data_IF_412764590085
#
_entry.id   IF_412764590085
#
_cell.length_a   1.000
_cell.length_b   1.000
_cell.length_c   1.000
_cell.angle_alpha   90.00
_cell.angle_beta   90.00
_cell.angle_gamma   90.00
#
_symmetry.space_group_name_H-M   'P 1'
#
loop_
_entity.id
_entity.type
_entity.pdbx_description
1 polymer ?
#
# COMPACT_ATOMS: atom_id res chain seq x y z
N UNK A 1 13.04 -23.91 1.90
CA UNK A 1 12.18 -23.54 1.28
C UNK A 1 11.79 -24.68 0.76
N UNK A 2 11.85 -25.20 -0.65
CA UNK A 2 11.35 -26.15 -1.36
C UNK A 2 10.87 -27.74 -1.48
N UNK A 3 11.49 -28.39 -0.02
CA UNK A 3 11.10 -29.03 0.42
C UNK A 3 10.31 -29.42 1.92
N UNK A 4 9.71 -28.09 1.98
CA UNK A 4 9.30 -27.76 3.81
C UNK A 4 8.02 -27.53 3.39
N UNK A 5 7.12 -27.96 4.80
CA UNK A 5 5.81 -28.02 5.12
C UNK A 5 5.25 -27.28 6.05
N UNK A 6 6.21 -26.57 6.68
CA UNK A 6 6.41 -26.10 8.02
C UNK A 6 6.15 -24.57 7.50
N UNK A 7 5.23 -23.91 7.83
CA UNK A 7 5.33 -22.46 8.00
C UNK A 7 5.92 -21.66 8.25
N UNK A 8 6.31 -22.24 9.58
CA UNK A 8 7.09 -21.12 10.66
C UNK A 8 8.50 -21.49 10.45
N UNK A 9 8.84 -22.81 9.55
CA UNK A 9 10.27 -22.74 8.63
C UNK A 9 10.20 -21.86 7.86
N UNK A 10 9.32 -21.54 6.51
CA UNK A 10 9.50 -20.75 5.88
C UNK A 10 9.45 -19.56 6.08
N UNK A 11 8.67 -19.25 6.71
CA UNK A 11 8.62 -17.72 7.68
C UNK A 11 10.22 -17.24 7.91
N UNK A 12 10.15 -18.20 8.79
CA UNK A 12 11.96 -18.37 9.31
C UNK A 12 12.90 -17.43 7.84
N UNK A 13 12.87 -18.63 7.18
CA UNK A 13 14.04 -18.89 6.01
C UNK A 13 13.40 -17.24 4.80
N UNK A 14 12.08 -16.69 4.90
CA UNK A 14 12.16 -15.57 4.25
C UNK A 14 12.49 -14.52 5.26
N UNK A 15 12.51 -14.12 6.83
CA UNK A 15 13.26 -12.99 7.47
C UNK A 15 14.66 -13.24 6.65
N UNK A 16 15.11 -14.53 7.85
CA UNK A 16 16.78 -14.53 7.32
C UNK A 16 17.47 -13.92 6.08
N UNK A 17 16.13 -14.63 5.09
CA UNK A 17 16.32 -14.77 3.67
C UNK A 17 16.97 -12.54 3.26
N UNK A 18 15.88 -12.43 4.07
CA UNK A 18 15.41 -10.27 3.80
C UNK A 18 17.06 -9.69 4.71
N UNK A 19 17.11 -10.58 5.91
CA UNK A 19 18.52 -9.79 6.55
C UNK A 19 19.95 -10.46 5.82
N UNK A 20 20.07 -11.31 5.41
CA UNK A 20 21.16 -11.26 4.42
C UNK A 20 21.47 -10.84 3.19
N UNK A 21 20.25 -10.46 2.94
CA UNK A 21 20.31 -9.40 1.41
C UNK A 21 20.34 -8.28 1.62
N UNK A 22 19.80 -7.22 2.83
CA UNK A 22 20.53 -6.15 3.76
C UNK A 22 21.95 -5.76 4.01
N UNK A 23 22.33 -6.99 4.37
CA UNK A 23 23.48 -6.84 4.75
C UNK A 23 24.90 -6.83 3.75
N UNK A 24 24.59 -7.94 2.88
CA UNK A 24 25.60 -8.61 2.35
C UNK A 24 24.86 -9.26 0.81
N UNK A 25 24.66 -8.10 -0.10
CA UNK A 25 23.58 -8.69 -1.14
C UNK A 25 24.76 -9.06 -2.23
N UNK A 26 25.84 -8.40 -2.06
CA UNK A 26 26.90 -8.68 -2.92
C UNK A 26 27.77 -10.29 -2.52
N UNK A 27 27.29 -10.67 -1.78
CA UNK A 27 28.00 -11.91 -2.05
C UNK A 27 27.07 -13.51 -2.38
N UNK A 28 25.81 -12.78 -1.82
CA UNK A 28 24.39 -13.95 -1.89
C UNK A 28 24.42 -14.35 -3.97
N UNK A 29 24.67 -12.56 -4.68
CA UNK A 29 24.38 -13.09 -6.11
C UNK A 29 25.85 -13.84 -6.47
N UNK A 30 27.09 -14.10 -6.06
CA UNK A 30 27.92 -14.67 -6.28
C UNK A 30 28.13 -16.03 -5.83
N UNK A 31 27.02 -16.27 -4.76
CA UNK A 31 27.49 -17.56 -4.42
C UNK A 31 26.13 -18.93 -5.52
N UNK A 32 26.31 -19.84 -5.52
CA UNK A 32 26.28 -20.90 -6.42
C UNK A 32 25.85 -22.46 -5.42
N UNK A 33 25.11 -22.95 -6.21
CA UNK A 33 24.59 -24.11 -5.04
C UNK A 33 25.71 -25.11 -5.51
N UNK A 34 25.71 -26.25 -5.01
CA UNK A 34 26.91 -27.70 -4.96
C UNK A 34 26.39 -27.80 -6.62
N UNK A 35 25.78 -28.17 -7.06
CA UNK A 35 25.20 -28.24 -8.52
C UNK A 35 25.52 -27.02 -9.53
N UNK A 36 25.80 -25.99 -8.61
CA UNK A 36 26.70 -24.83 -9.68
C UNK A 36 25.69 -23.57 -10.05
N UNK A 37 24.47 -24.29 -9.70
CA UNK A 37 23.41 -22.91 -9.67
C UNK A 37 23.53 -21.91 -9.38
N UNK A 38 22.94 -20.43 -9.73
CA UNK A 38 22.91 -19.49 -9.05
C UNK A 38 22.10 -19.31 -7.86
N UNK A 39 22.27 -18.94 -6.77
CA UNK A 39 21.22 -19.15 -5.45
C UNK A 39 20.30 -17.49 -5.67
N UNK A 40 20.84 -16.81 -6.76
CA UNK A 40 19.75 -15.68 -6.51
C UNK A 40 18.90 -16.34 -7.26
N UNK A 41 19.14 -16.83 -8.39
CA UNK A 41 18.29 -17.39 -9.59
C UNK A 41 17.19 -18.07 -8.75
N UNK A 42 17.31 -18.97 -8.11
CA UNK A 42 16.87 -20.06 -6.76
C UNK A 42 15.84 -19.28 -5.93
N UNK A 43 16.38 -18.35 -5.44
CA UNK A 43 15.69 -17.19 -4.64
C UNK A 43 14.30 -17.00 -5.36
N UNK A 44 15.18 -16.05 -6.58
CA UNK A 44 13.56 -15.57 -7.76
C UNK A 44 12.76 -16.43 -7.78
N UNK A 45 12.80 -17.99 -8.17
CA UNK A 45 12.27 -18.99 -8.51
C UNK A 45 11.18 -19.03 -7.00
N UNK A 46 11.72 -18.76 -5.89
CA UNK A 46 11.04 -19.00 -4.65
C UNK A 46 9.85 -18.00 -4.73
N UNK A 47 10.29 -16.96 -4.61
CA UNK A 47 9.76 -15.82 -4.47
C UNK A 47 8.36 -15.63 -5.42
N UNK A 48 8.51 -16.50 -6.97
CA UNK A 48 7.52 -16.70 -7.59
C UNK A 48 6.71 -17.67 -7.18
N UNK A 49 6.90 -18.80 -6.46
CA UNK A 49 6.30 -19.90 -6.21
C UNK A 49 5.16 -19.36 -5.16
N UNK A 50 6.05 -18.59 -4.20
CA UNK A 50 5.07 -17.88 -3.00
C UNK A 50 3.69 -16.98 -3.72
N UNK A 51 3.68 -16.66 -4.86
CA UNK A 51 2.75 -15.89 -5.74
C UNK A 51 1.99 -16.74 -6.20
N UNK A 52 2.34 -18.10 -6.53
CA UNK A 52 0.95 -19.23 -6.65
C UNK A 52 -0.33 -18.62 -5.91
N UNK A 53 -1.25 -19.21 -6.85
CA UNK A 53 -2.63 -19.35 -6.12
C UNK A 53 -2.59 -20.41 -5.02
N UNK A 54 -2.10 -20.92 -5.27
CA UNK A 54 -1.90 -22.62 -5.06
C UNK A 54 -1.21 -22.82 -3.64
N UNK A 55 -0.28 -21.67 -3.53
CA UNK A 55 0.42 -21.51 -2.21
C UNK A 55 -0.85 -20.72 -0.63
N UNK A 56 -0.42 -21.52 0.45
CA UNK A 56 -0.75 -20.26 1.41
C UNK A 56 -0.23 -19.39 1.63
N UNK A 57 -1.31 -18.49 1.85
CA UNK A 57 -0.90 -17.09 2.52
C UNK A 57 -0.16 -17.16 3.88
N UNK A 58 -0.97 -17.92 4.52
CA UNK A 58 0.15 -17.85 5.59
C UNK A 58 1.50 -18.29 5.93
N UNK A 59 2.07 -18.67 5.00
CA UNK A 59 3.76 -18.69 4.54
C UNK A 59 4.13 -17.27 4.60
N UNK A 60 3.72 -16.11 3.42
CA UNK A 60 3.87 -15.15 3.10
C UNK A 60 4.44 -14.02 4.00
N UNK A 61 4.69 -14.10 5.13
CA UNK A 61 4.79 -13.04 6.32
C UNK A 61 5.62 -12.20 6.02
N UNK A 62 6.87 -12.40 5.33
CA UNK A 62 8.07 -11.88 5.46
C UNK A 62 8.28 -11.24 4.03
N UNK A 63 7.16 -11.82 3.38
CA UNK A 63 7.04 -11.80 1.61
C UNK A 63 7.30 -10.37 1.14
N UNK A 64 6.30 -9.27 1.45
CA UNK A 64 6.69 -7.97 1.35
C UNK A 64 7.79 -6.79 1.74
N UNK A 65 8.32 -7.34 2.68
CA UNK A 65 9.65 -6.59 3.63
C UNK A 65 10.96 -7.04 2.89
N UNK A 66 10.82 -8.57 2.18
CA UNK A 66 11.68 -9.05 1.30
C UNK A 66 11.78 -8.64 0.19
N UNK A 67 10.77 -8.38 -0.72
CA UNK A 67 10.50 -8.20 -2.29
C UNK A 67 11.26 -6.10 -1.94
N UNK A 68 10.65 -5.53 -0.98
CA UNK A 68 11.40 -4.18 -0.88
C UNK A 68 13.06 -4.24 -0.70
N UNK A 69 13.37 -5.48 0.38
CA UNK A 69 14.84 -4.96 0.26
C UNK A 69 15.76 -5.68 -0.63
N UNK A 70 14.91 -6.39 -1.51
CA UNK A 70 15.35 -6.36 -2.73
C UNK A 70 15.50 -5.11 -3.86
N UNK A 71 14.39 -4.66 -3.72
CA UNK A 71 13.94 -3.38 -4.45
C UNK A 71 14.91 -2.44 -4.27
N UNK A 72 15.51 -2.29 -3.04
CA UNK A 72 16.49 -1.38 -2.73
C UNK A 72 17.81 -1.54 -2.45
N UNK A 73 18.42 -2.96 -2.52
CA UNK A 73 19.48 -3.30 -2.55
C UNK A 73 19.85 -4.13 -3.75
N UNK A 74 18.90 -4.73 -4.24
CA UNK A 74 19.40 -5.17 -5.85
C UNK A 74 20.15 -4.58 -6.72
N UNK A 75 21.11 -4.79 -7.57
CA UNK A 75 21.43 -3.96 -8.64
C UNK A 75 20.97 -4.56 -10.13
N UNK A 76 21.96 -4.22 -10.73
CA UNK A 76 22.20 -4.59 -12.02
C UNK A 76 21.01 -6.31 -12.27
N UNK A 77 21.67 -7.13 -11.83
CA UNK A 77 21.15 -8.61 -11.83
C UNK A 77 19.70 -8.92 -11.25
N UNK A 78 19.01 -7.84 -10.23
CA UNK A 78 17.64 -8.05 -10.14
C UNK A 78 16.99 -7.37 -11.12
N UNK A 79 17.19 -6.54 -12.13
CA UNK A 79 17.18 -5.96 -13.08
C UNK A 79 16.46 -6.81 -14.20
N UNK A 80 16.91 -8.04 -14.39
CA UNK A 80 16.18 -8.84 -15.11
C UNK A 80 15.23 -9.91 -14.82
N UNK A 81 14.86 -9.66 -13.38
CA UNK A 81 13.72 -10.57 -13.26
C UNK A 81 12.54 -10.15 -12.81
N UNK A 82 13.00 -8.67 -12.81
CA UNK A 82 12.01 -7.62 -12.30
C UNK A 82 10.36 -7.63 -12.72
N UNK A 83 10.75 -7.32 -13.99
CA UNK A 83 9.59 -7.18 -15.07
C UNK A 83 8.79 -8.67 -15.03
N UNK A 84 9.22 -9.71 -15.33
CA UNK A 84 8.30 -10.95 -14.40
C UNK A 84 7.84 -10.72 -13.45
N UNK A 85 8.67 -10.58 -12.63
CA UNK A 85 8.48 -10.57 -10.88
C UNK A 85 6.82 -9.82 -10.58
N UNK A 86 6.96 -8.38 -10.88
CA UNK A 86 6.07 -7.77 -11.39
C UNK A 86 4.87 -8.23 -11.59
N UNK A 87 4.67 -8.56 -13.41
CA UNK A 87 3.74 -9.07 -14.33
C UNK A 87 3.18 -10.41 -13.33
N UNK A 88 3.87 -11.16 -12.16
CA UNK A 88 3.49 -12.22 -11.43
C UNK A 88 2.73 -11.54 -9.99
N UNK A 89 3.37 -10.32 -9.51
CA UNK A 89 2.41 -9.71 -8.54
C UNK A 89 1.05 -8.79 -9.11
N UNK A 90 1.52 -8.18 -9.50
CA UNK A 90 -0.21 -8.15 -10.79
C UNK A 90 -1.26 -9.05 -11.33
N UNK A 91 -0.91 -10.36 -11.68
CA UNK A 91 -1.78 -11.00 -11.72
C UNK A 91 -2.15 -11.33 -10.45
N UNK A 92 -1.29 -11.86 -9.09
CA UNK A 92 -1.55 -12.19 -7.86
C UNK A 92 -2.62 -11.79 -7.76
N UNK A 93 -2.89 -10.15 -7.61
CA UNK A 93 -3.82 -9.05 -6.99
C UNK A 93 -5.50 -9.35 -7.89
N UNK A 94 -5.06 -10.27 -8.64
CA UNK A 94 -6.48 -10.47 -9.71
C UNK A 94 -7.32 -11.43 -8.94
N UNK A 95 -6.68 -12.38 -7.88
CA UNK A 95 -7.15 -13.60 -7.13
C UNK A 95 -7.50 -12.91 -5.94
N UNK A 96 -8.38 -13.32 -4.91
CA UNK A 96 -9.17 -13.14 -3.35
C UNK A 96 -8.08 -13.40 -2.89
N UNK A 97 -7.69 -12.75 -1.92
CA UNK A 97 -6.40 -12.61 -0.86
C UNK A 97 -7.07 -12.23 0.24
N UNK A 98 -5.76 -12.85 1.38
CA UNK A 98 -6.24 -11.92 2.81
C UNK A 98 -6.01 -10.68 2.89
N UNK A 99 -6.41 -9.46 3.72
CA UNK A 99 -6.31 -8.00 3.48
C UNK A 99 -5.03 -7.74 3.70
N UNK A 100 -4.55 -8.31 4.39
CA UNK A 100 -2.94 -7.75 4.70
C UNK A 100 -1.62 -8.19 3.56
N UNK A 101 -2.03 -9.97 2.96
CA UNK A 101 -1.45 -10.16 2.46
C UNK A 101 -1.49 -8.89 0.38
N UNK A 102 -2.75 -8.48 0.37
CA UNK A 102 -2.80 -7.43 -0.70
C UNK A 102 -2.71 -6.21 -0.52
N UNK A 103 -2.48 -5.64 1.00
CA UNK A 103 -1.48 -4.55 1.23
C UNK A 103 -0.18 -4.52 0.87
N UNK A 104 0.55 -5.84 1.37
CA UNK A 104 1.97 -5.97 0.92
C UNK A 104 1.87 -6.02 -0.49
N UNK A 105 1.23 -6.72 -1.52
CA UNK A 105 1.14 -6.51 -2.51
C UNK A 105 1.36 -4.75 -3.69
N UNK A 106 0.40 -4.37 -2.25
CA UNK A 106 0.12 -2.75 -2.61
C UNK A 106 1.52 -1.81 -2.51
N UNK A 107 2.13 -2.27 -1.59
CA UNK A 107 2.67 -1.44 -1.29
C UNK A 107 4.39 -1.91 -1.20
N UNK A 108 4.60 -2.60 -1.95
CA UNK A 108 5.96 -3.17 -2.92
C UNK A 108 5.66 -2.31 -4.27
N UNK A 109 4.36 -1.96 -5.28
CA UNK A 109 4.65 -0.74 -5.95
C UNK A 109 4.32 0.65 -5.60
N UNK A 110 3.76 0.60 -4.39
CA UNK A 110 4.27 1.97 -3.68
C UNK A 110 5.69 2.55 -3.71
N UNK A 111 6.45 1.59 -2.68
CA UNK A 111 7.86 2.03 -2.68
C UNK A 111 8.48 1.92 -4.62
N UNK A 112 7.93 1.00 -5.23
CA UNK A 112 8.78 1.53 -6.96
C UNK A 112 8.13 2.67 -7.43
N UNK A 113 6.69 3.43 -7.37
CA UNK A 113 6.56 4.55 -7.57
C UNK A 113 7.32 5.42 -6.98
N UNK A 114 7.29 5.27 -5.89
CA UNK A 114 8.06 6.62 -5.24
C UNK A 114 9.47 6.65 -5.96
N UNK A 115 10.35 5.42 -5.94
CA UNK A 115 11.60 5.55 -6.86
C UNK A 115 11.68 5.83 -7.92
N UNK A 116 10.58 5.54 -8.94
CA UNK A 116 10.42 5.54 -10.34
C UNK A 116 8.98 6.02 -11.01
N UNK A 117 8.30 6.61 -10.39
CA UNK A 117 6.78 7.07 -10.78
C UNK A 117 6.09 6.40 -12.34
N UNK A 118 7.36 7.21 -13.44
CA UNK A 118 6.71 7.42 -15.02
C UNK A 118 6.95 6.14 -15.41
N UNK A 119 8.30 5.34 -15.29
CA UNK A 119 8.74 3.90 -15.28
C UNK A 119 8.03 2.80 -14.88
N UNK A 120 7.22 2.95 -13.68
CA UNK A 120 6.16 1.68 -13.46
C UNK A 120 5.11 1.69 -13.76
N UNK A 121 4.64 3.33 -13.94
CA UNK A 121 3.43 3.30 -15.13
C UNK A 121 3.47 2.78 -16.54
N UNK A 122 4.30 3.33 -16.89
CA UNK A 122 5.00 2.64 -18.56
C UNK A 122 4.81 1.27 -18.34
N UNK A 123 5.30 0.64 -17.70
CA UNK A 123 5.72 -0.95 -17.76
C UNK A 123 4.00 -1.43 -17.11
N UNK A 124 3.68 -0.89 -15.98
CA UNK A 124 2.49 -1.52 -15.67
C UNK A 124 1.15 -1.25 -16.90
N UNK A 125 1.06 -0.69 -17.74
CA UNK A 125 0.62 -0.21 -18.72
C UNK A 125 0.70 -1.05 -20.02
N UNK A 126 1.78 -1.95 -20.32
CA UNK A 126 2.01 -2.52 -20.86
C UNK A 126 1.74 -4.11 -20.73
N UNK A 127 1.41 -4.04 -19.54
CA UNK A 127 0.78 -5.85 -18.90
C UNK A 127 -0.36 -6.19 -19.52
N UNK A 128 -0.56 -7.39 -19.40
CA UNK A 128 -2.09 -7.47 -20.17
C UNK A 128 -2.54 -9.04 -19.59
N UNK A 129 -3.43 -8.67 -19.00
CA UNK A 129 -4.45 -9.80 -17.97
C UNK A 129 -5.37 -9.98 -18.17
N UNK A 130 -5.69 -11.23 -19.08
CA UNK A 130 -7.15 -10.89 -19.75
C UNK A 130 -7.85 -9.55 -20.42
N UNK A 131 -7.27 -8.92 -20.79
CA UNK A 131 -7.37 -7.77 -22.06
C UNK A 131 -7.36 -6.17 -21.03
N UNK A 132 -7.12 -6.65 -20.02
CA UNK A 132 -7.40 -5.44 -18.85
C UNK A 132 -5.71 -4.76 -18.43
N UNK A 133 -5.19 -3.36 -18.81
CA UNK A 133 -3.69 -3.57 -18.15
C UNK A 133 -3.50 -3.83 -17.13
N UNK A 134 -1.94 -4.24 -16.48
CA UNK A 134 -1.48 -4.09 -15.22
C UNK A 134 -1.54 -2.94 -14.18
N UNK A 135 -1.66 -1.91 -14.68
CA UNK A 135 -1.93 -0.64 -14.55
C UNK A 135 -3.08 -0.30 -13.74
N UNK A 136 -4.32 -0.85 -14.09
CA UNK A 136 -5.48 -0.89 -13.95
C UNK A 136 -6.21 -1.41 -12.86
N UNK A 137 -5.65 -3.05 -13.14
CA UNK A 137 -5.25 -4.07 -12.17
C UNK A 137 -4.83 -3.49 -10.49
N UNK A 138 -3.51 -2.80 -10.84
CA UNK A 138 -3.49 -2.37 -9.27
C UNK A 138 -4.10 -1.31 -9.25
N UNK A 139 -4.62 -0.50 -9.92
CA UNK A 139 -5.11 0.97 -9.50
C UNK A 139 -6.62 0.56 -8.38
N UNK A 140 -7.49 -0.48 -9.44
CA UNK A 140 -8.33 -0.75 -8.90
C UNK A 140 -8.51 -1.13 -7.37
N UNK A 141 -7.41 -2.97 -7.39
CA UNK A 141 -7.22 -3.00 -6.17
C UNK A 141 -6.92 -2.15 -5.04
N UNK A 142 -5.78 -1.44 -5.52
CA UNK A 142 -4.99 -0.57 -4.25
C UNK A 142 -6.37 0.52 -3.92
N UNK A 143 -7.39 1.17 -4.59
CA UNK A 143 -8.42 1.98 -4.25
C UNK A 143 -9.66 0.88 -3.53
N UNK A 144 -9.86 -0.01 -3.33
CA UNK A 144 -10.63 -1.16 -2.90
C UNK A 144 -10.38 -1.49 -1.71
N UNK A 145 -8.29 -1.87 -1.63
CA UNK A 145 -8.04 -2.06 -0.13
C UNK A 145 -7.37 -0.80 0.46
N UNK A 146 -8.01 0.37 0.28
CA UNK A 146 -7.07 1.57 0.79
C UNK A 146 -7.21 1.43 2.28
N UNK A 147 -8.36 1.27 2.87
CA UNK A 147 -8.44 0.98 4.22
C UNK A 147 -8.08 -0.41 5.01
N UNK A 148 -7.79 -0.80 4.02
CA UNK A 148 -6.47 -2.07 4.78
C UNK A 148 -5.42 -1.82 4.92
N UNK A 149 -4.74 -0.28 4.30
CA UNK A 149 -3.53 0.22 4.90
C UNK A 149 -3.41 0.57 6.36
N UNK A 150 -2.62 -0.58 7.19
CA UNK A 150 -2.58 -0.11 8.28
C UNK A 150 -0.83 0.31 9.04
N UNK A 151 -0.91 1.09 9.97
CA UNK A 151 0.83 1.76 10.38
C UNK A 151 1.01 2.61 9.59
N UNK A 152 1.30 3.74 10.18
CA UNK A 152 1.65 5.16 10.01
C UNK A 152 2.81 5.08 8.78
N UNK A 153 4.00 4.55 8.80
CA UNK A 153 4.53 4.10 7.72
C UNK A 153 4.31 3.78 6.29
N UNK A 154 3.46 2.35 6.62
CA UNK A 154 2.53 2.57 5.37
C UNK A 154 2.08 3.24 4.93
N UNK A 155 0.85 3.77 5.62
CA UNK A 155 -0.10 5.06 5.06
C UNK A 155 0.93 5.86 4.31
N UNK A 156 1.79 6.25 5.23
CA UNK A 156 2.77 7.41 4.60
C UNK A 156 2.81 7.20 3.41
N UNK A 157 3.89 5.75 2.97
CA UNK A 157 4.22 5.55 2.01
C UNK A 157 3.22 5.57 0.63
N UNK A 158 1.59 4.75 1.40
CA UNK A 158 0.71 4.89 0.38
C UNK A 158 0.40 6.29 -0.24
N UNK A 159 0.37 7.18 0.72
CA UNK A 159 -0.17 8.38 0.42
C UNK A 159 0.72 8.92 -0.46
N UNK A 160 1.87 9.34 -0.39
CA UNK A 160 3.24 9.91 -0.96
C UNK A 160 2.91 9.47 -2.89
N UNK A 161 3.05 7.39 -2.82
CA UNK A 161 2.51 7.05 -3.98
C UNK A 161 1.88 7.92 -4.66
N UNK A 162 0.32 7.84 -4.36
CA UNK A 162 -0.58 8.30 -4.65
C UNK A 162 -0.61 9.59 -5.39
N UNK A 163 0.10 10.55 -4.51
CA UNK A 163 0.46 11.88 -4.51
C UNK A 163 1.17 11.90 -6.20
N UNK A 164 2.38 10.93 -6.14
CA UNK A 164 3.34 10.81 -7.17
C UNK A 164 2.74 10.93 -8.18
N UNK A 165 1.47 9.78 -8.52
CA UNK A 165 0.59 9.20 -9.72
C UNK A 165 0.07 9.87 -9.99
N UNK A 166 -0.74 11.04 -9.11
CA UNK A 166 -1.45 12.31 -9.66
C UNK A 166 -0.37 13.56 -9.91
N UNK A 167 0.39 13.74 -9.59
CA UNK A 167 1.24 15.12 -10.15
C UNK A 167 1.75 14.32 -11.51
N UNK A 168 1.96 13.41 -11.92
CA UNK A 168 2.74 12.46 -12.82
C UNK A 168 1.59 13.36 -13.92
N UNK A 169 0.63 14.02 -13.92
CA UNK A 169 -0.49 14.29 -15.14
C UNK A 169 -0.73 13.75 -16.65
N UNK A 170 -1.05 12.31 -15.70
CA UNK A 170 -0.81 11.00 -17.25
C UNK A 170 -2.21 10.72 -17.39
N UNK A 171 -2.73 11.11 -18.76
CA UNK A 171 -4.20 10.56 -19.50
C UNK A 171 -4.51 9.08 -18.89
N UNK A 172 -3.48 8.42 -18.75
CA UNK A 172 -4.00 7.05 -18.71
C UNK A 172 -4.49 6.41 -17.49
N UNK A 173 -4.41 7.54 -16.53
CA UNK A 173 -4.55 7.47 -14.59
C UNK A 173 -5.65 8.03 -14.88
N UNK A 174 -6.00 9.45 -15.31
CA UNK A 174 -7.75 9.75 -15.28
C UNK A 174 -8.62 9.13 -16.44
N UNK A 175 -8.48 8.09 -16.76
CA UNK A 175 -9.06 7.54 -17.64
C UNK A 175 -9.29 6.16 -17.56
N UNK A 176 -8.97 5.60 -15.87
CA UNK A 176 -9.20 4.63 -15.01
C UNK A 176 -10.54 4.94 -14.14
N UNK A 177 -11.74 4.09 -14.46
CA UNK A 177 -12.68 4.08 -13.43
C UNK A 177 -12.78 3.68 -12.26
N UNK A 178 -12.91 3.99 -11.05
CA UNK A 178 -12.52 3.08 -9.89
C UNK A 178 -13.93 3.12 -8.77
N UNK A 179 -14.03 2.25 -8.32
CA UNK A 179 -15.33 2.41 -7.01
C UNK A 179 -15.26 3.61 -6.35
N UNK A 180 -16.17 4.49 -6.18
CA UNK A 180 -16.14 5.52 -5.42
C UNK A 180 -16.77 5.68 -4.39
N UNK A 181 -17.58 6.25 -3.49
CA UNK A 181 -18.67 5.84 -2.25
C UNK A 181 -19.70 5.38 -2.69
N UNK A 182 -20.15 4.81 -1.60
CA UNK A 182 -21.44 3.60 -1.62
C UNK A 182 -22.77 4.76 -1.50
N UNK A 183 -23.39 4.55 -2.30
CA UNK A 183 -25.15 4.94 -2.46
C UNK A 183 -25.74 4.18 -1.47
N UNK A 184 -25.77 4.98 -0.62
CA UNK A 184 -26.67 4.80 1.06
C UNK A 184 -28.32 5.00 0.04
N UNK A 185 -29.16 4.23 0.30
CA UNK A 185 -30.35 4.20 0.13
C UNK A 185 -31.20 4.55 1.40
N UNK A 186 -31.67 5.79 1.41
CA UNK A 186 -32.61 6.38 2.67
C UNK A 186 -33.56 5.70 3.01
N UNK A 187 -33.77 4.54 2.80
CA UNK A 187 -34.78 3.91 3.62
C UNK A 187 -34.04 3.52 5.18
N UNK A 188 -34.64 3.85 5.77
CA UNK A 188 -34.19 3.98 7.50
C UNK A 188 -34.79 2.37 8.33
N UNK A 189 -34.50 1.03 7.77
CA UNK A 189 -34.77 -0.17 8.14
C UNK A 189 -33.33 -0.57 8.29
N UNK A 190 -32.69 -0.81 9.57
CA UNK A 190 -31.81 -1.25 9.96
C UNK A 190 -31.60 -2.68 8.57
N UNK A 191 -30.81 -2.75 8.15
CA UNK A 191 -30.40 -3.61 7.01
C UNK A 191 -29.46 -4.64 8.09
N UNK A 192 -30.35 -6.05 7.91
CA UNK A 192 -29.57 -7.05 8.33
C UNK A 192 -27.89 -7.42 7.48
N UNK A 193 -27.28 -8.25 7.72
CA UNK A 193 -26.35 -8.65 6.96
C UNK A 193 -26.39 -9.68 5.50
N UNK A 194 -27.93 -10.35 6.12
CA UNK A 194 -28.51 -11.13 5.38
C UNK A 194 -29.66 -10.30 4.06
N UNK A 195 -29.80 -9.27 4.36
CA UNK A 195 -30.50 -8.08 3.92
C UNK A 195 -30.15 -7.62 2.64
N UNK A 196 -28.49 -7.33 3.72
CA UNK A 196 -27.28 -5.96 2.74
C UNK A 196 -26.72 -7.17 1.46
N UNK A 197 -26.95 -8.58 1.71
CA UNK A 197 -26.53 -9.51 0.36
C UNK A 197 -27.38 -9.76 -0.36
N UNK A 198 -29.11 -9.38 -0.31
CA UNK A 198 -29.90 -9.39 -1.29
C UNK A 198 -30.17 -8.20 -2.14
N UNK A 199 -29.95 -7.09 -0.65
CA UNK A 199 -29.97 -5.35 -2.35
C UNK A 199 -28.17 -5.49 -1.94
N UNK A 200 -28.21 -5.20 -3.52
CA UNK A 200 -26.75 -5.11 -4.27
C UNK A 200 -26.25 -3.50 -3.80
N UNK A 201 -24.89 -3.67 -2.69
CA UNK A 201 -24.53 -2.30 -2.71
C UNK A 201 -24.69 -1.59 -3.93
N UNK A 202 -24.79 -0.62 -4.20
CA UNK A 202 -24.91 0.19 -5.32
C UNK A 202 -23.46 1.46 -5.02
N UNK A 203 -22.30 1.61 -5.84
CA UNK A 203 -21.30 2.22 -5.84
C UNK A 203 -21.66 3.39 -7.24
N UNK A 204 -20.93 4.68 -6.34
CA UNK A 204 -20.85 5.26 -7.81
C UNK A 204 -19.28 5.29 -8.50
N UNK A 205 -19.37 5.66 -9.30
CA UNK A 205 -17.70 5.28 -10.27
C UNK A 205 -17.23 6.28 -10.62
N UNK A 206 -16.07 6.58 -10.16
CA UNK A 206 -15.53 7.64 -10.62
C UNK A 206 -14.00 7.81 -11.01
N UNK A 207 -13.57 8.43 -11.54
CA UNK A 207 -12.14 8.55 -12.03
C UNK A 207 -11.30 8.48 -11.15
N UNK A 208 -10.22 7.73 -11.43
CA UNK A 208 -8.93 7.23 -10.38
C UNK A 208 -8.50 8.68 -9.45
N UNK A 209 -8.39 9.81 -10.31
CA UNK A 209 -7.65 11.27 -9.53
C UNK A 209 -8.57 11.59 -8.92
N UNK A 210 -10.14 11.34 -9.08
CA UNK A 210 -11.40 11.81 -7.98
C UNK A 210 -10.74 11.13 -6.55
N UNK A 211 -10.70 10.07 -6.98
CA UNK A 211 -11.04 8.83 -5.66
C UNK A 211 -9.50 8.81 -5.08
N UNK A 212 -8.13 9.27 -5.48
CA UNK A 212 -7.30 9.65 -5.24
C UNK A 212 -7.38 10.96 -3.83
N UNK A 213 -7.89 11.69 -4.56
CA UNK A 213 -8.09 13.47 -3.75
C UNK A 213 -8.87 13.07 -2.25
N UNK A 214 -10.00 12.13 -2.55
CA UNK A 214 -10.87 11.74 -1.81
C UNK A 214 -10.10 11.23 -0.89
N UNK A 215 -9.67 9.73 -1.18
CA UNK A 215 -8.41 9.40 0.15
C UNK A 215 -7.46 10.50 0.80
N UNK A 216 -6.58 11.26 -0.16
CA UNK A 216 -5.67 12.14 0.33
C UNK A 216 -6.70 13.48 1.63
N UNK A 217 -7.78 13.60 1.38
CA UNK A 217 -8.37 14.37 2.31
C UNK A 217 -9.22 13.66 3.58
N UNK A 218 -9.73 12.40 3.49
CA UNK A 218 -9.69 11.29 4.27
C UNK A 218 -8.69 11.12 5.32
N UNK A 219 -7.37 10.93 5.05
CA UNK A 219 -6.01 10.87 5.39
C UNK A 219 -5.49 12.25 6.58
N UNK A 220 -5.76 13.31 5.67
CA UNK A 220 -5.62 15.05 6.15
C UNK A 220 -6.93 14.99 7.37
N UNK A 221 -7.64 14.59 7.16
CA UNK A 221 -8.82 14.62 8.35
C UNK A 221 -8.47 14.37 9.38
N UNK A 222 -7.85 13.04 9.33
CA UNK A 222 -7.84 12.12 10.12
C UNK A 222 -6.74 12.83 11.24
N UNK A 223 -5.45 13.80 10.42
CA UNK A 223 -4.96 14.41 11.44
C UNK A 223 -5.73 15.64 12.20
N UNK A 224 -6.47 16.19 11.82
CA UNK A 224 -6.90 17.56 12.05
C UNK A 224 -7.90 16.78 13.56
N UNK A 225 -8.47 15.83 13.50
CA UNK A 225 -9.47 15.28 14.70
C UNK A 225 -8.45 14.84 15.96
N UNK A 226 -7.43 14.50 15.68
CA UNK A 226 -6.34 13.92 16.40
C UNK A 226 -5.78 15.01 17.14
N UNK A 227 -5.46 16.47 16.88
CA UNK A 227 -5.20 17.28 16.86
C UNK A 227 -5.74 18.12 17.89
N UNK A 228 -7.38 18.27 17.40
CA UNK A 228 -8.07 19.03 18.29
C UNK A 228 -8.85 18.17 19.17
N UNK A 229 -8.48 16.72 19.56
CA UNK A 229 -8.36 16.39 20.71
C UNK A 229 -7.52 16.59 21.27
N UNK A 230 -5.68 16.67 20.64
CA UNK A 230 -5.01 16.80 21.89
C UNK A 230 -5.32 18.86 22.09
N UNK A 231 -5.81 19.58 21.68
CA UNK A 231 -5.97 20.68 21.66
C UNK A 231 -7.07 21.44 23.09
N UNK A 232 -8.23 20.00 23.14
CA UNK A 232 -9.03 20.37 24.27
C UNK A 232 -9.08 20.19 25.20
N UNK A 233 -7.44 19.76 25.79
CA UNK A 233 -7.19 19.30 26.77
C UNK A 233 -7.61 18.13 27.79
N UNK A 234 -7.49 17.40 27.58
CA UNK A 234 -7.34 15.73 27.89
C UNK A 234 -5.92 15.84 28.06
N UNK A 235 -6.02 16.12 29.73
CA UNK A 235 -5.02 16.87 31.05
C UNK A 235 -3.85 15.45 31.16
N UNK A 236 -2.42 15.93 30.85
CA UNK A 236 -1.44 14.93 30.71
C UNK A 236 -1.58 14.41 32.57
N UNK A 237 -1.70 13.01 32.23
CA UNK A 237 -1.10 12.32 33.82
C UNK A 237 -0.85 10.89 32.43
N UNK A 238 0.91 10.92 32.62
CA UNK A 238 1.64 9.95 32.64
C UNK A 238 2.14 9.79 30.60
N UNK A 239 2.35 11.41 30.75
CA UNK A 239 3.65 11.50 29.19
C UNK A 239 4.77 10.99 29.73
N UNK A 240 5.03 9.91 29.96
CA UNK A 240 7.10 9.26 29.51
C UNK A 240 7.09 9.29 28.54
N UNK A 241 7.88 9.73 27.25
CA UNK A 241 8.38 9.56 26.04
C UNK A 241 8.43 8.60 25.84
N UNK A 242 7.24 8.12 25.11
CA UNK A 242 7.29 6.14 24.46
C UNK A 242 5.75 5.87 24.60
N UNK A 243 5.03 5.55 23.65
CA UNK A 243 3.65 4.72 23.50
C UNK A 243 2.58 5.72 23.97
N UNK A 244 1.56 5.89 22.43
CA UNK A 244 -0.06 5.39 22.50
C UNK A 244 -0.86 5.87 21.26
N UNK A 245 -0.17 5.24 20.95
CA UNK A 245 -1.79 4.88 20.02
C UNK A 245 -2.40 3.17 20.04
N UNK A 246 -3.56 3.65 20.46
CA UNK A 246 -4.46 2.51 20.74
C UNK A 246 -3.95 1.65 22.11
N UNK A 247 -4.88 1.61 23.17
CA UNK A 247 -5.24 0.58 24.09
C UNK A 247 -6.86 0.72 24.52
N UNK A 248 -7.65 0.53 23.90
CA UNK A 248 -8.75 0.52 23.96
C UNK A 248 -9.75 -0.88 23.54
N UNK A 249 -8.69 -1.76 23.75
CA UNK A 249 -8.84 -3.62 23.83
C UNK A 249 -8.69 -4.72 24.98
N UNK A 250 -9.42 -5.51 25.27
CA UNK A 250 -9.08 -6.40 26.32
C UNK A 250 -8.29 -7.40 26.37
N UNK A 251 -6.83 -7.22 27.35
CA UNK A 251 -5.68 -7.45 27.80
C UNK A 251 -6.15 -9.51 27.76
N UNK A 252 -6.35 -9.97 26.48
CA UNK A 252 -5.39 -11.48 26.12
C UNK A 252 -5.41 -11.55 24.91
N UNK A 253 -5.51 -10.96 23.69
CA UNK A 253 -5.12 -11.00 22.06
C UNK A 253 -4.30 -10.49 21.57
N UNK A 254 -3.07 -11.54 21.23
CA UNK A 254 -1.89 -11.31 20.44
C UNK A 254 -2.21 -11.01 19.25
N UNK A 255 -2.02 -9.66 18.84
CA UNK A 255 -2.65 -9.18 17.56
C UNK A 255 -1.46 -9.38 16.61
N UNK A 256 -1.69 -10.36 15.95
CA UNK A 256 -0.75 -10.69 14.95
C UNK A 256 -0.43 -9.50 13.65
N UNK A 257 -0.65 -8.57 13.34
CA UNK A 257 -0.91 -7.11 12.63
C UNK A 257 0.22 -6.31 13.68
N UNK A 258 -0.09 -6.28 14.95
CA UNK A 258 1.38 -5.37 15.73
C UNK A 258 2.34 -6.03 15.85
N UNK A 259 2.11 -7.09 16.27
CA UNK A 259 3.87 -7.88 15.93
C UNK A 259 4.38 -7.86 14.46
N UNK A 260 3.43 -8.12 13.71
CA UNK A 260 3.97 -7.65 12.14
C UNK A 260 4.45 -6.35 12.26
N UNK A 261 3.72 -5.53 12.58
CA UNK A 261 4.21 -4.02 11.95
C UNK A 261 5.40 -3.45 13.27
N UNK A 262 5.51 -3.95 14.33
CA UNK A 262 7.04 -3.97 15.03
C UNK A 262 8.14 -4.81 14.26
N UNK A 263 7.98 -5.99 13.68
CA UNK A 263 8.72 -6.56 13.13
C UNK A 263 9.20 -5.87 11.49
N UNK A 264 8.45 -5.61 10.95
CA UNK A 264 8.71 -4.61 9.83
C UNK A 264 9.13 -3.16 10.16
N UNK A 265 9.00 -2.88 11.00
CA UNK A 265 9.95 -1.33 11.48
C UNK A 265 11.51 -1.56 11.99
N UNK A 266 12.24 -2.92 11.28
CA UNK A 266 13.59 -2.70 11.42
C UNK A 266 14.08 -1.80 10.36
N UNK A 267 15.33 -0.58 11.27
CA UNK A 267 15.80 0.10 10.85
C UNK A 267 16.95 0.00 9.49
N UNK A 268 16.90 -1.23 9.05
CA UNK A 268 18.00 -1.96 8.20
C UNK A 268 17.63 -1.24 6.85
N UNK A 269 16.49 -0.94 6.48
CA UNK A 269 16.24 -0.27 5.42
C UNK A 269 15.81 1.24 5.70
N UNK A 270 16.94 1.73 5.43
CA UNK A 270 16.82 3.86 5.22
C UNK A 270 15.68 3.76 4.56
N UNK A 271 14.40 4.04 5.47
CA UNK A 271 13.18 5.03 5.06
C UNK A 271 13.37 6.16 4.09
N UNK A 272 13.43 6.51 2.92
CA UNK A 272 13.61 7.81 2.37
C UNK A 272 12.35 8.43 2.64
N UNK A 273 11.60 8.43 3.29
CA UNK A 273 10.51 9.22 3.89
C UNK A 273 10.38 9.15 5.41
N UNK A 274 11.54 8.45 6.07
CA UNK A 274 11.46 9.02 7.50
C UNK A 274 11.33 10.37 8.22
N UNK A 275 11.85 10.95 7.80
CA UNK A 275 12.27 12.52 8.26
C UNK A 275 10.50 13.42 7.54
N UNK A 276 9.94 12.88 7.11
CA UNK A 276 8.58 13.75 5.88
C UNK A 276 7.29 12.78 7.00
N UNK A 277 7.15 14.80 7.37
CA UNK A 277 5.77 15.06 8.09
C UNK A 277 4.38 14.85 7.35
N UNK A 278 3.75 13.85 7.12
CA UNK A 278 2.91 13.45 6.24
C UNK A 278 1.91 14.47 5.90
N UNK A 279 1.32 15.40 7.65
CA UNK A 279 0.15 15.84 7.33
C UNK A 279 0.63 17.00 6.86
N UNK A 280 2.43 18.08 6.87
CA UNK A 280 2.44 18.90 6.29
C UNK A 280 2.77 18.81 4.96
N UNK A 281 3.48 18.16 4.83
CA UNK A 281 3.16 17.30 2.99
C UNK A 281 2.09 17.04 2.25
N UNK A 282 1.02 16.85 2.96
CA UNK A 282 -0.29 16.53 2.31
C UNK A 282 -1.08 18.28 1.86
N UNK A 283 -0.91 18.92 3.45
CA UNK A 283 -1.05 20.68 3.45
C UNK A 283 -0.73 21.60 1.98
N UNK A 284 0.64 21.10 2.16
CA UNK A 284 1.50 21.91 0.74
C UNK A 284 1.19 21.13 -0.68
N UNK A 285 0.53 20.08 -0.59
CA UNK A 285 0.46 19.03 -1.76
C UNK A 285 -0.83 20.03 -2.42
N UNK A 286 -2.12 20.00 -1.56
CA UNK A 286 -3.34 20.51 -1.51
C UNK A 286 -3.25 22.41 -1.78
N UNK A 287 -2.00 22.55 -1.35
CA UNK A 287 -1.82 24.40 -1.45
C UNK A 287 -1.40 24.56 -2.92
N UNK A 288 -0.27 23.41 -3.17
CA UNK A 288 0.15 23.75 -4.67
C UNK A 288 -1.03 23.24 -5.87
N UNK A 289 -1.77 22.00 -5.70
CA UNK A 289 -2.82 21.30 -7.08
C UNK A 289 -4.00 22.81 -7.33
N UNK A 290 -4.47 22.90 -6.23
CA UNK A 290 -5.62 24.52 -6.10
C UNK A 290 -4.85 25.62 -6.83
N UNK A 291 -3.45 26.34 -6.21
CA UNK A 291 -2.69 27.19 -6.53
C UNK A 291 -2.86 27.02 -8.17
N UNK A 292 -2.30 26.12 -8.79
CA UNK A 292 -1.73 25.57 -10.19
C UNK A 292 -2.99 24.86 -10.98
N UNK A 293 -3.99 24.65 -10.71
CA UNK A 293 -5.10 24.04 -11.30
C UNK A 293 -4.77 22.75 -11.64
N UNK A 294 -3.88 21.65 -10.87
CA UNK A 294 -3.40 20.59 -11.32
C UNK A 294 -4.53 19.87 -11.53
N UNK A 295 -3.89 18.86 -13.07
CA UNK A 295 -5.53 18.08 -13.37
C UNK A 295 -6.92 18.21 -13.35
N UNK A 296 -6.75 19.78 -13.61
CA UNK A 296 -8.20 20.37 -13.51
C UNK A 296 -9.10 20.16 -12.15
N UNK A 297 -8.06 20.14 -10.88
CA UNK A 297 -9.03 20.02 -9.97
C UNK A 297 -10.43 20.38 -9.17
N UNK A 298 -10.72 21.55 -9.95
CA UNK A 298 -12.27 22.55 -10.02
C UNK A 298 -12.78 21.59 -10.01
N UNK A 299 -12.47 20.88 -11.29
CA UNK A 299 -13.51 20.21 -12.14
C UNK A 299 -13.73 19.01 -11.12
N UNK A 300 -12.67 17.96 -10.11
CA UNK A 300 -12.79 16.85 -9.67
C UNK A 300 -13.23 17.72 -8.36
N UNK A 301 -13.32 18.62 -7.72
CA UNK A 301 -13.96 19.48 -6.85
C UNK A 301 -15.93 19.20 -6.95
N UNK A 302 -16.32 19.01 -7.63
CA UNK A 302 -17.71 18.64 -7.85
C UNK A 302 -17.89 17.40 -7.97
N UNK A 303 -16.89 16.64 -7.89
CA UNK A 303 -17.30 14.60 -7.26
C UNK A 303 -17.26 15.00 -5.84
N UNK A 304 -16.77 16.00 -5.15
CA UNK A 304 -16.45 16.06 -3.52
C UNK A 304 -18.13 15.87 -2.80
N UNK A 305 -18.04 15.62 -1.81
CA UNK A 305 -18.90 15.84 -0.46
C UNK A 305 -18.86 17.11 -0.11
N UNK A 306 -19.60 17.38 0.82
CA UNK A 306 -19.69 18.67 1.70
C UNK A 306 -18.31 18.59 2.66
N UNK A 307 -18.47 17.27 3.63
CA UNK A 307 -16.99 17.67 4.11
C UNK A 307 -15.79 17.61 3.53
N UNK A 308 -15.76 17.33 2.59
CA UNK A 308 -14.31 16.95 2.16
C UNK A 308 -14.13 18.61 1.36
N UNK A 309 -14.89 19.06 0.85
CA UNK A 309 -14.79 20.02 0.32
C UNK A 309 -14.45 21.09 1.34
N UNK A 310 -14.84 21.08 2.90
CA UNK A 310 -14.89 21.91 3.90
C UNK A 310 -13.49 21.29 4.36
N UNK A 311 -12.65 20.60 4.77
CA UNK A 311 -11.38 20.40 4.35
C UNK A 311 -10.28 20.67 3.59
N UNK A 312 -10.90 20.45 2.18
CA UNK A 312 -10.02 20.90 1.42
C UNK A 312 -10.16 22.62 1.24
N UNK A 313 -10.83 23.41 1.69
CA UNK A 313 -10.99 24.82 1.91
C UNK A 313 -10.08 25.30 3.01
N UNK A 314 -10.10 24.29 4.26
CA UNK A 314 -9.47 25.04 5.37
C UNK A 314 -8.12 24.79 4.85
N UNK A 315 -7.19 24.40 3.81
CA UNK A 315 -5.86 24.15 3.54
C UNK A 315 -5.78 25.51 3.24
N UNK A 316 -6.57 26.23 2.41
CA UNK A 316 -6.27 27.42 1.59
C UNK A 316 -6.46 28.95 3.25
N UNK A 317 -6.72 28.81 3.75
CA UNK A 317 -6.98 29.53 5.09
C UNK A 317 -5.53 29.84 5.71
#
# INVERSE_FOLDING_TARGET
MKNCDSNEVLQSAEEVLRQVILKDYDKLINLKSETGMSIFDEIMNILRILLEKSVSESVNFFFGPLVIAIIYKAGEKFRDYLPNFLEAIVIRLTYPSSPRFCQELILIFAHLIINQTKVTVDFLYNIRINGVTGLEILLKSWCENIDIIHGYKNIRTSSVALINLFMLQDQRLSDIIVKGDLIINESNEIITRSKAKLNSEKYLYVSFLVKVIKILLKELSSFIEVDDKRSIGISKANLSDDDEWENDLDSNTYNADETYTLLNNDDSIEDPLNDLDLQKFLVDFFKNILSNNINDIKSIASYLTQEECSILASVTI
#
